data_IF_928649411844
#
_entry.id   IF_928649411844
#
_cell.length_a   1.000
_cell.length_b   1.000
_cell.length_c   1.000
_cell.angle_alpha   90.00
_cell.angle_beta   90.00
_cell.angle_gamma   90.00
#
_symmetry.space_group_name_H-M   'P 1'
#
loop_
_entity.id
_entity.type
_entity.pdbx_description
1 polymer ?
#
# COMPACT_ATOMS: atom_id res chain seq x y z
N UNK A 1 12.74 -2.25 8.20
CA UNK A 1 14.08 -2.47 7.10
C UNK A 1 13.86 -3.47 6.43
N UNK A 2 12.71 -3.65 5.93
CA UNK A 2 12.76 -5.07 4.82
C UNK A 2 13.09 -4.73 3.38
N UNK A 3 13.14 -3.75 2.94
CA UNK A 3 13.43 -3.25 1.94
C UNK A 3 14.88 -3.34 1.38
N UNK A 4 15.49 -3.03 2.50
CA UNK A 4 17.10 -3.07 2.25
C UNK A 4 17.38 -4.07 2.34
N UNK A 5 17.03 -4.93 3.18
CA UNK A 5 17.84 -6.34 2.93
C UNK A 5 17.26 -7.17 1.58
N UNK A 6 16.54 -6.25 0.69
CA UNK A 6 16.39 -6.49 -0.90
C UNK A 6 17.18 -5.99 -1.62
N UNK A 7 18.36 -4.92 -0.69
CA UNK A 7 18.93 -4.25 -1.38
C UNK A 7 18.84 -2.80 -1.98
N UNK A 8 17.43 -2.21 -1.69
CA UNK A 8 16.87 -1.38 -1.48
C UNK A 8 17.73 -0.17 -1.45
N UNK A 9 18.23 1.04 -1.72
CA UNK A 9 18.39 2.57 -0.72
C UNK A 9 17.08 2.97 0.27
N UNK A 10 16.82 3.26 1.13
CA UNK A 10 15.65 3.68 1.86
C UNK A 10 15.57 5.09 2.47
N UNK A 11 14.88 6.26 1.83
CA UNK A 11 15.50 7.58 2.48
C UNK A 11 14.15 8.11 3.07
N UNK A 12 14.20 8.44 3.83
CA UNK A 12 12.94 8.88 5.14
C UNK A 12 12.81 10.06 4.51
N UNK A 13 11.22 10.39 4.86
CA UNK A 13 11.15 12.62 5.02
C UNK A 13 11.15 12.95 6.41
N UNK A 14 11.84 13.73 6.53
CA UNK A 14 11.40 14.62 7.63
C UNK A 14 10.35 15.42 7.97
N UNK A 15 8.94 15.68 7.26
CA UNK A 15 8.21 15.90 6.96
C UNK A 15 7.11 15.35 6.82
N UNK A 16 6.16 15.12 7.44
CA UNK A 16 5.09 14.12 7.20
C UNK A 16 3.45 14.90 6.08
N UNK A 17 4.08 15.08 5.78
CA UNK A 17 2.46 16.18 5.22
C UNK A 17 2.21 15.68 4.20
N UNK A 18 2.61 14.81 3.26
CA UNK A 18 2.03 14.51 2.04
C UNK A 18 1.74 12.64 2.07
N UNK A 19 1.60 12.59 2.93
CA UNK A 19 1.12 10.50 3.00
C UNK A 19 1.51 9.77 2.40
N UNK A 20 3.26 9.95 2.25
CA UNK A 20 4.29 8.84 1.48
C UNK A 20 5.22 9.15 3.02
N UNK A 21 5.64 8.03 3.47
CA UNK A 21 6.29 7.90 4.80
C UNK A 21 7.23 7.74 4.75
N UNK A 22 8.01 6.74 3.76
CA UNK A 22 8.97 6.80 2.97
C UNK A 22 9.42 6.50 1.66
N UNK A 23 10.51 6.71 0.97
CA UNK A 23 10.87 6.90 -0.25
C UNK A 23 11.95 5.57 -0.69
N UNK A 24 11.92 4.65 -1.50
CA UNK A 24 13.19 3.92 -2.13
C UNK A 24 13.30 4.19 -3.39
N UNK A 25 14.78 4.15 -3.52
CA UNK A 25 15.54 3.70 -4.70
C UNK A 25 15.42 2.20 -5.15
N UNK A 26 14.79 1.50 -6.18
CA UNK A 26 15.29 0.74 -6.90
C UNK A 26 16.83 0.53 -7.45
N UNK A 27 16.89 -0.68 -7.83
CA UNK A 27 18.37 -1.17 -8.66
C UNK A 27 18.73 -0.47 -9.83
N UNK A 28 17.68 -0.03 -10.54
CA UNK A 28 17.63 0.20 -11.93
C UNK A 28 17.73 2.32 -11.65
N UNK A 29 18.21 2.58 -10.28
CA UNK A 29 17.89 4.24 -9.97
C UNK A 29 16.53 4.69 -10.06
N UNK A 30 15.80 4.14 -10.30
CA UNK A 30 13.96 4.99 -10.29
C UNK A 30 13.72 4.98 -8.52
N UNK A 31 12.96 6.05 -8.45
CA UNK A 31 12.30 6.11 -7.20
C UNK A 31 11.02 5.46 -6.83
N UNK A 32 10.31 4.88 -5.97
CA UNK A 32 9.43 4.46 -5.48
C UNK A 32 8.76 5.16 -4.39
N UNK A 33 7.59 5.56 -3.91
CA UNK A 33 6.66 6.26 -2.78
C UNK A 33 6.23 5.24 -1.94
N UNK A 34 6.17 5.14 -1.25
CA UNK A 34 5.99 4.08 -0.12
C UNK A 34 4.97 4.69 1.21
N UNK A 35 3.55 4.94 0.65
CA UNK A 35 2.27 4.63 2.09
C UNK A 35 2.71 3.12 2.87
N UNK A 36 2.69 3.76 4.15
CA UNK A 36 2.37 2.70 5.37
C UNK A 36 1.03 2.68 5.77
N UNK A 37 0.51 1.19 5.58
CA UNK A 37 -0.70 0.87 6.81
C UNK A 37 -0.41 0.06 7.81
N UNK A 38 -0.49 0.19 8.52
CA UNK A 38 -0.50 -1.47 9.98
C UNK A 38 -1.92 -1.37 10.40
N UNK A 39 -2.30 -3.15 10.54
CA UNK A 39 -3.59 -3.03 10.82
C UNK A 39 -3.61 -3.96 11.79
N UNK A 40 -4.49 -4.50 12.79
CA UNK A 40 -4.71 -5.28 13.97
C UNK A 40 -6.23 -5.56 14.07
N UNK A 41 -6.37 -6.63 13.56
CA UNK A 41 -8.14 -6.90 13.98
C UNK A 41 -9.14 -5.96 13.06
N UNK A 42 -8.71 -5.28 12.46
CA UNK A 42 -9.18 -4.88 11.62
C UNK A 42 -9.97 -5.24 10.01
N UNK A 43 -11.11 -4.94 9.37
CA UNK A 43 -11.37 -5.38 8.22
C UNK A 43 -11.23 -4.31 7.24
N UNK A 44 -10.90 -2.84 7.22
CA UNK A 44 -10.69 -2.07 6.49
C UNK A 44 -9.44 -1.11 6.61
N UNK A 45 -8.73 -0.77 5.26
CA UNK A 45 -8.11 0.51 5.56
C UNK A 45 -8.40 1.39 4.72
N UNK A 46 -7.60 2.62 4.63
CA UNK A 46 -8.08 3.53 3.55
C UNK A 46 -6.96 4.87 3.05
N UNK A 47 -6.77 5.22 2.21
CA UNK A 47 -6.18 6.77 1.44
C UNK A 47 -6.66 7.21 0.86
N UNK A 48 -6.69 8.63 1.66
CA UNK A 48 -7.99 9.88 1.11
C UNK A 48 -7.46 9.95 -0.06
N UNK A 49 -8.29 10.19 -1.17
CA UNK A 49 -8.07 10.45 -2.63
C UNK A 49 -7.25 11.91 -2.92
N UNK A 50 -7.44 12.76 -1.75
CA UNK A 50 -6.36 13.71 -2.00
C UNK A 50 -4.92 14.15 -1.63
N UNK A 51 -4.54 12.54 -1.19
CA UNK A 51 -3.58 11.99 -0.45
C UNK A 51 -2.97 10.81 -1.87
N UNK A 52 -3.35 10.31 -2.29
CA UNK A 52 -3.12 8.87 -2.97
C UNK A 52 -3.29 8.89 -4.14
N UNK A 53 -2.65 9.29 -5.33
CA UNK A 53 -3.05 9.54 -6.79
C UNK A 53 -2.71 8.01 -7.29
N UNK A 54 -3.70 7.46 -7.90
CA UNK A 54 -3.67 6.75 -8.53
C UNK A 54 -3.22 5.78 -9.99
N UNK A 55 -2.65 7.00 -10.47
CA UNK A 55 -2.31 7.50 -12.26
C UNK A 55 -1.02 7.34 -12.01
N UNK A 56 -0.13 7.52 -10.77
CA UNK A 56 1.16 7.37 -11.02
C UNK A 56 1.92 6.34 -10.50
N UNK A 57 2.51 5.06 -11.63
CA UNK A 57 2.89 4.08 -11.77
C UNK A 57 3.77 3.91 -10.54
N UNK A 58 4.36 4.51 -9.50
CA UNK A 58 6.11 4.81 -9.06
C UNK A 58 5.05 4.38 -7.09
N UNK A 59 4.06 4.89 -7.21
CA UNK A 59 3.59 4.36 -5.65
C UNK A 59 2.71 3.33 -5.26
N UNK A 60 3.21 3.24 -4.25
CA UNK A 60 3.06 2.04 -3.58
C UNK A 60 2.19 1.93 -2.08
N UNK A 61 0.77 1.13 -1.47
CA UNK A 61 1.27 0.73 -0.31
C UNK A 61 1.82 -1.05 0.38
N UNK A 62 2.53 -0.37 1.19
CA UNK A 62 2.78 -1.45 2.07
C UNK A 62 1.75 -1.52 3.06
N UNK A 63 0.78 -2.89 3.26
CA UNK A 63 0.00 -3.12 4.35
C UNK A 63 0.91 -3.71 5.23
N UNK A 64 0.61 -3.73 6.41
CA UNK A 64 0.97 -5.00 7.61
C UNK A 64 -0.30 -5.30 7.91
N UNK A 65 -0.24 -6.33 8.00
CA UNK A 65 -1.32 -7.35 9.19
C UNK A 65 -0.93 -8.32 9.80
N UNK A 66 -1.21 -7.67 11.10
CA UNK A 66 -0.99 -8.13 12.44
C UNK A 66 -1.50 -9.30 12.88
N UNK A 67 -1.10 -10.07 13.64
CA UNK A 67 -1.95 -11.37 14.45
C UNK A 67 -1.56 -11.73 15.53
N UNK A 68 -2.21 -11.99 16.85
CA UNK A 68 -1.42 -12.54 17.55
C UNK A 68 -0.33 -13.54 17.52
N UNK A 69 0.90 -13.42 18.51
CA UNK A 69 1.80 -14.19 18.52
C UNK A 69 2.83 -14.75 16.80
N UNK A 70 2.35 -14.10 15.83
CA UNK A 70 2.93 -13.97 14.46
C UNK A 70 3.58 -12.33 14.31
N UNK A 71 4.59 -13.22 13.49
CA UNK A 71 5.11 -11.69 12.38
C UNK A 71 3.89 -11.43 11.14
N UNK A 72 3.82 -9.94 11.16
CA UNK A 72 2.60 -9.52 10.42
C UNK A 72 2.97 -10.26 8.68
N UNK A 73 1.59 -10.20 8.41
CA UNK A 73 1.26 -10.30 6.97
C UNK A 73 1.88 -9.13 6.34
N UNK A 74 2.88 -9.00 5.12
CA UNK A 74 3.41 -7.87 4.52
C UNK A 74 2.87 -7.81 3.32
N UNK A 75 2.02 -7.01 2.71
CA UNK A 75 1.97 -6.61 1.35
C UNK A 75 1.85 -5.37 0.71
N UNK A 76 2.60 -5.48 -0.77
CA UNK A 76 2.79 -4.44 -1.75
C UNK A 76 1.99 -3.95 -2.79
N UNK A 77 1.24 -2.90 -2.87
CA UNK A 77 0.02 -3.24 -3.12
C UNK A 77 0.51 -1.34 -4.28
N UNK A 78 0.38 -1.89 -5.81
CA UNK A 78 1.33 -0.41 -6.53
C UNK A 78 -0.89 0.25 -6.58
N UNK A 79 -0.48 1.85 -6.65
CA UNK A 79 -1.90 2.49 -6.34
C UNK A 79 -2.46 2.33 -7.62
N UNK A 80 -1.71 1.96 -8.93
CA UNK A 80 -2.10 1.79 -9.90
C UNK A 80 -3.64 0.81 -9.89
N UNK A 81 -3.70 -0.14 -8.96
CA UNK A 81 -4.36 -1.78 -9.25
C UNK A 81 -5.79 -1.24 -8.74
N UNK A 82 -5.78 0.50 -7.67
CA UNK A 82 -7.30 0.85 -7.67
C UNK A 82 -7.68 1.10 -9.12
N UNK A 83 -7.00 1.67 -10.34
CA UNK A 83 -7.88 2.15 -11.49
C UNK A 83 -8.58 1.31 -11.69
N UNK A 84 -8.26 -0.53 -11.07
CA UNK A 84 -9.70 -1.58 -11.73
C UNK A 84 -10.14 -1.87 -10.23
N UNK A 85 -11.05 -1.19 -9.76
CA UNK A 85 -11.27 -1.87 -8.36
C UNK A 85 -12.50 -2.90 -8.11
N UNK A 86 -11.91 -3.15 -7.34
CA UNK A 86 -13.00 -4.85 -6.86
C UNK A 86 -13.12 -5.09 -5.57
N UNK A 87 -13.80 -5.65 -5.11
CA UNK A 87 -14.26 -6.66 -3.54
C UNK A 87 -13.11 -6.18 -2.91
N UNK A 88 -11.89 -6.05 -2.94
CA UNK A 88 -10.74 -6.02 -1.96
C UNK A 88 -10.47 -4.39 -2.34
N UNK A 89 -10.59 -4.04 -3.31
CA UNK A 89 -10.04 -2.51 -3.59
C UNK A 89 -10.50 -1.94 -4.12
N UNK A 90 -11.36 -0.69 -3.21
CA UNK A 90 -12.46 0.05 -3.03
C UNK A 90 -12.44 1.27 -3.34
N UNK A 91 -12.93 1.97 -4.53
CA UNK A 91 -13.63 3.32 -4.89
C UNK A 91 -14.60 4.11 -4.13
N UNK A 92 -14.55 5.22 -3.40
CA UNK A 92 -15.49 5.61 -2.05
C UNK A 92 -15.86 7.19 -2.77
N UNK A 93 -16.55 7.71 -3.64
CA UNK A 93 -16.65 9.10 -3.45
C UNK A 93 -17.20 9.64 -2.75
N UNK A 94 -18.41 8.89 -2.36
CA UNK A 94 -19.22 9.39 -0.98
C UNK A 94 -20.07 10.70 -1.46
N UNK A 95 -20.40 11.12 -2.56
CA UNK A 95 -20.76 12.01 -3.03
C UNK A 95 -22.41 12.75 -2.44
N UNK A 96 -22.29 13.80 -1.74
CA UNK A 96 -22.97 14.24 -1.10
C UNK A 96 -23.60 14.29 0.31
N UNK A 97 -22.47 13.56 0.98
CA UNK A 97 -22.03 13.10 2.55
C UNK A 97 -20.70 13.54 3.21
N UNK A 98 -20.74 13.78 4.51
CA UNK A 98 -19.94 13.92 5.10
C UNK A 98 -18.26 13.48 5.19
N UNK A 99 -18.57 12.63 4.70
CA UNK A 99 -16.85 11.63 4.93
C UNK A 99 -16.19 12.04 3.55
N UNK A 100 -15.11 12.36 2.91
CA UNK A 100 -14.16 12.55 2.13
C UNK A 100 -14.13 11.27 1.13
N UNK A 101 -13.67 11.64 -0.36
CA UNK A 101 -13.32 10.47 -0.74
C UNK A 101 -12.38 9.55 -0.80
N UNK A 102 -12.28 8.26 -0.41
CA UNK A 102 -11.06 7.83 -0.43
C UNK A 102 -11.07 6.26 -1.37
N UNK A 103 -10.27 5.64 -1.45
CA UNK A 103 -9.41 4.10 -2.22
C UNK A 103 -9.32 3.29 -0.47
N UNK A 104 -9.59 2.35 -0.57
CA UNK A 104 -9.94 1.52 0.45
C UNK A 104 -9.25 0.15 0.23
N UNK A 105 -8.78 -0.52 0.72
CA UNK A 105 -8.48 -2.08 1.70
C UNK A 105 -9.52 -2.56 2.03
N UNK A 106 -11.03 -3.65 1.39
CA UNK A 106 -11.24 -3.94 2.22
C UNK A 106 -10.61 -5.78 2.41
N UNK A 107 -10.32 -6.20 3.87
CA UNK A 107 -9.80 -6.92 4.41
C UNK A 107 -10.47 -8.00 5.38
N UNK A 108 -12.07 -8.00 4.60
CA UNK A 108 -13.32 -9.00 4.73
C UNK A 108 -12.21 -10.40 4.75
N UNK A 109 -12.63 -11.78 5.13
CA UNK A 109 -12.15 -12.84 5.01
C UNK A 109 -12.30 -13.34 3.39
N UNK A 110 -13.29 -13.22 2.95
CA UNK A 110 -13.61 -13.63 1.71
C UNK A 110 -12.66 -13.07 0.63
N UNK A 111 -11.96 -11.59 0.89
CA UNK A 111 -11.43 -11.20 0.08
C UNK A 111 -9.68 -11.29 0.49
N UNK A 112 -9.72 -11.77 1.72
CA UNK A 112 -7.88 -11.92 1.49
C UNK A 112 -7.33 -13.06 0.99
N UNK A 113 -8.11 -14.01 0.06
CA UNK A 113 -7.55 -14.45 -1.10
C UNK A 113 -6.74 -13.75 -2.02
N UNK A 114 -7.80 -12.46 -2.62
CA UNK A 114 -7.23 -11.61 -3.77
C UNK A 114 -6.21 -10.58 -2.87
N UNK A 115 -6.23 -10.56 -1.80
CA UNK A 115 -4.54 -10.23 -1.49
C UNK A 115 -3.46 -10.55 -1.41
N UNK A 116 -3.42 -12.13 -1.85
CA UNK A 116 -2.09 -13.12 -2.18
C UNK A 116 -1.66 -12.93 -2.80
N UNK A 117 -1.71 -12.15 -4.27
CA UNK A 117 -0.99 -11.71 -5.26
C UNK A 117 -0.33 -10.43 -5.07
N UNK A 118 -0.34 -9.98 -4.42
CA UNK A 118 0.28 -8.95 -3.67
C UNK A 118 1.06 -8.81 -2.68
N UNK A 119 1.23 -10.14 -2.09
CA UNK A 119 2.48 -10.48 -0.92
C UNK A 119 4.00 -10.10 -1.67
N UNK A 120 4.44 -9.12 -0.10
CA UNK A 120 5.51 -8.38 -0.44
C UNK A 120 6.81 -9.51 -1.33
N UNK A 121 7.12 -10.72 -0.81
CA UNK A 121 8.04 -11.78 -1.34
C UNK A 121 7.74 -11.59 -3.07
N UNK A 122 6.60 -11.29 -3.03
CA UNK A 122 6.57 -11.87 -4.68
C UNK A 122 6.65 -10.32 -5.69
N UNK A 123 6.05 -9.45 -5.02
CA UNK A 123 6.26 -7.69 -5.89
C UNK A 123 7.50 -7.40 -5.62
N UNK A 124 8.42 -7.48 -4.52
CA UNK A 124 9.65 -6.79 -4.62
C UNK A 124 10.69 -7.50 -5.20
N UNK A 125 10.57 -8.48 -5.84
CA UNK A 125 11.58 -8.96 -6.98
C UNK A 125 11.08 -8.31 -7.79
N UNK A 126 9.97 -7.95 -8.53
CA UNK A 126 9.02 -6.89 -9.57
C UNK A 126 10.43 -5.79 -9.78
N UNK A 127 10.51 -5.29 -8.44
CA UNK A 127 10.89 -3.98 -8.11
C UNK A 127 12.44 -4.00 -7.96
N UNK A 128 13.01 -5.37 -7.77
CA UNK A 128 14.55 -5.08 -8.27
C UNK A 128 15.19 -5.87 -9.60
N UNK A 129 14.32 -5.42 -10.42
CA UNK A 129 14.59 -5.85 -11.61
C UNK A 129 14.91 -4.30 -12.46
#
# INVERSE_FOLDING_TARGET
MEFASYGLEVYTSEVDDHGIDFVAKKTNGKFIELQVKAVRQSNYVYMQKTKWNIFIPNVYLILLIFEDGKLPDVYLIPSVAWQSPNELLCDKDYDGLKSKPEYGVNLSKKNMPLLEKYRLEKMIQELSV
#
